data_IF_172659808948
#
_entry.id   IF_172659808948
#
_cell.length_a   1.000
_cell.length_b   1.000
_cell.length_c   1.000
_cell.angle_alpha   90.00
_cell.angle_beta   90.00
_cell.angle_gamma   90.00
#
_symmetry.space_group_name_H-M   'P 1'
#
loop_
_entity.id
_entity.type
_entity.pdbx_description
1 polymer ?
#
# COMPACT_ATOMS: atom_id res chain seq x y z
N UNK A 1 -16.79 -2.70 27.69
CA UNK A 1 -16.76 -3.52 26.75
C UNK A 1 -16.32 -2.70 25.64
N UNK A 2 -16.51 -1.42 25.61
CA UNK A 2 -15.59 -0.50 24.54
C UNK A 2 -14.33 -0.17 24.29
N UNK A 3 -13.41 -1.08 25.44
CA UNK A 3 -11.90 -1.11 25.61
C UNK A 3 -11.52 -1.41 24.52
N UNK A 4 -12.00 -3.04 24.70
CA UNK A 4 -11.99 -4.15 23.74
C UNK A 4 -11.67 -3.73 22.82
N UNK A 5 -13.25 -3.12 21.97
CA UNK A 5 -13.50 -3.13 20.79
C UNK A 5 -12.68 -2.03 19.83
N UNK A 6 -12.10 -0.87 20.72
CA UNK A 6 -11.05 0.00 20.39
C UNK A 6 -9.80 -0.42 20.40
N UNK A 7 -9.41 -1.40 21.16
CA UNK A 7 -8.02 -1.95 21.04
C UNK A 7 -7.77 -2.95 19.64
N UNK A 8 -9.07 -3.82 19.39
CA UNK A 8 -9.19 -4.26 18.17
C UNK A 8 -9.15 -3.79 16.99
N UNK A 9 -10.06 -2.45 16.63
CA UNK A 9 -9.66 -1.45 15.79
C UNK A 9 -8.97 -0.81 15.42
N UNK A 10 -7.79 -0.33 16.71
CA UNK A 10 -6.41 0.16 16.57
C UNK A 10 -5.37 -0.91 16.44
N UNK A 11 -5.51 -2.01 16.51
CA UNK A 11 -4.46 -3.18 15.91
C UNK A 11 -4.86 -3.15 14.74
N UNK A 12 -6.38 -3.64 14.13
CA UNK A 12 -6.46 -3.25 12.83
C UNK A 12 -6.00 -2.31 11.96
N UNK A 13 -6.09 -1.59 12.64
CA UNK A 13 -5.53 -0.08 11.46
C UNK A 13 -4.23 0.23 11.81
N UNK A 14 -3.49 -0.46 12.84
CA UNK A 14 -2.03 -0.35 12.76
C UNK A 14 -1.46 -1.70 11.88
N UNK A 15 -2.41 -2.73 11.83
CA UNK A 15 -1.73 -3.58 10.54
C UNK A 15 -1.55 -2.71 9.59
N UNK A 16 -2.30 -1.85 9.01
CA UNK A 16 -2.67 -1.76 7.55
C UNK A 16 -1.59 -0.58 8.05
N UNK A 17 -1.30 0.40 8.16
CA UNK A 17 0.04 1.32 8.69
C UNK A 17 1.15 0.44 8.78
N UNK A 18 1.28 -0.66 9.35
CA UNK A 18 2.19 -1.27 9.71
C UNK A 18 2.56 -2.14 8.00
N UNK A 19 2.33 -2.21 7.23
CA UNK A 19 1.90 -2.77 5.77
C UNK A 19 2.88 -1.61 4.77
N UNK A 20 1.96 -0.27 5.02
CA UNK A 20 2.46 0.93 4.14
C UNK A 20 3.89 0.75 4.94
N UNK A 21 4.15 1.50 6.03
CA UNK A 21 5.65 1.61 6.38
C UNK A 21 6.04 0.36 6.15
N UNK A 22 6.42 -0.44 6.06
CA UNK A 22 7.15 -1.91 5.52
C UNK A 22 7.25 -1.62 4.10
N UNK A 23 6.87 -1.54 3.23
CA UNK A 23 6.61 -1.03 1.99
C UNK A 23 7.99 0.74 1.73
N UNK A 24 7.51 1.15 2.27
CA UNK A 24 8.18 2.68 2.29
C UNK A 24 9.82 2.26 3.18
N UNK A 25 9.96 1.77 4.34
CA UNK A 25 11.11 1.57 4.75
C UNK A 25 12.12 0.33 3.93
N UNK A 26 11.60 -0.49 3.11
CA UNK A 26 12.14 -1.50 1.87
C UNK A 26 13.18 0.16 1.03
N UNK A 27 11.91 0.30 0.31
CA UNK A 27 12.57 1.35 -0.42
C UNK A 27 13.59 1.84 -0.23
N UNK A 28 13.09 2.81 0.73
CA UNK A 28 14.27 3.74 1.28
C UNK A 28 15.74 2.87 1.48
N UNK A 29 15.38 1.29 2.62
CA UNK A 29 16.85 0.75 2.50
C UNK A 29 17.87 0.55 1.40
N UNK A 30 17.23 0.31 0.35
CA UNK A 30 17.60 0.15 -0.91
C UNK A 30 18.00 1.42 -1.83
N UNK A 31 16.66 2.02 -1.86
CA UNK A 31 17.60 3.58 -2.64
C UNK A 31 17.70 4.69 -2.13
N UNK A 32 17.97 4.28 -0.67
CA UNK A 32 18.70 5.88 0.64
C UNK A 32 17.86 6.80 -0.36
N UNK A 33 16.69 6.95 -0.50
CA UNK A 33 16.16 8.10 -0.79
C UNK A 33 14.42 8.14 -0.30
N UNK A 34 13.93 9.31 0.42
CA UNK A 34 12.80 9.34 0.71
C UNK A 34 11.61 9.24 -0.44
N UNK A 35 10.55 8.30 -0.67
CA UNK A 35 9.97 8.10 -1.48
C UNK A 35 8.39 9.02 -1.33
N UNK A 36 8.41 10.36 -1.25
CA UNK A 36 7.15 10.78 -0.94
C UNK A 36 5.99 10.24 -1.83
N UNK A 37 5.96 10.08 -3.01
CA UNK A 37 4.99 9.29 -3.95
C UNK A 37 4.64 8.04 -3.59
N UNK A 38 4.82 7.28 -2.16
CA UNK A 38 4.87 6.23 -1.86
C UNK A 38 3.03 6.25 -1.76
N UNK A 39 2.80 6.99 -1.24
CA UNK A 39 1.36 7.34 -0.31
C UNK A 39 0.43 6.95 -1.82
N UNK A 40 0.96 8.29 -3.06
CA UNK A 40 0.04 8.48 -3.89
C UNK A 40 0.09 6.87 -4.75
N UNK A 41 1.06 5.92 -4.84
CA UNK A 41 1.10 4.88 -5.33
C UNK A 41 -0.06 4.06 -5.12
N UNK A 42 -0.19 4.34 -3.60
CA UNK A 42 -1.12 3.48 -3.18
C UNK A 42 -2.63 3.89 -3.10
N UNK A 43 -2.43 5.19 -3.35
CA UNK A 43 -3.79 5.78 -3.96
C UNK A 43 -4.24 5.31 -5.58
N UNK A 44 -3.27 5.34 -6.12
CA UNK A 44 -3.73 4.94 -7.93
C UNK A 44 -4.25 3.60 -7.24
N UNK A 45 -3.56 2.87 -6.36
CA UNK A 45 -4.01 1.16 -6.23
C UNK A 45 -5.04 0.93 -5.97
N UNK A 46 -5.57 2.04 -5.04
CA UNK A 46 -7.06 2.11 -4.57
C UNK A 46 -8.17 2.68 -5.76
N UNK A 47 -7.70 3.28 -6.46
CA UNK A 47 -8.79 4.25 -7.17
C UNK A 47 -8.83 2.64 -8.57
N UNK A 48 -7.84 2.06 -8.88
CA UNK A 48 -8.31 0.95 -9.99
C UNK A 48 -8.81 -0.25 -9.21
N UNK A 49 -8.97 -0.40 -8.11
CA UNK A 49 -9.84 -1.42 -7.62
C UNK A 49 -11.03 -1.11 -7.01
N UNK A 50 -11.20 0.17 -6.74
CA UNK A 50 -12.82 0.76 -6.38
C UNK A 50 -13.15 0.88 -8.19
N UNK A 51 -12.67 1.40 -9.46
CA UNK A 51 -13.37 1.16 -10.67
C UNK A 51 -13.13 -0.06 -11.07
N UNK A 52 -12.33 -0.53 -10.66
CA UNK A 52 -12.68 -2.24 -11.46
C UNK A 52 -13.98 -2.90 -10.58
N UNK A 53 -14.23 -2.98 -9.97
CA UNK A 53 -15.28 -3.70 -9.01
C UNK A 53 -16.55 -2.81 -9.19
N UNK A 54 -16.79 -1.57 -9.26
CA UNK A 54 -17.73 -0.59 -9.35
C UNK A 54 -18.17 -0.44 -10.11
N UNK A 55 -17.27 -0.13 -11.53
CA UNK A 55 -17.17 0.43 -12.63
C UNK A 55 -17.53 -0.71 -14.01
N UNK A 56 -17.07 -2.09 -13.41
CA UNK A 56 -16.95 -3.05 -14.84
C UNK A 56 -17.58 -4.33 -13.87
N UNK A 57 -18.10 -4.55 -12.81
CA UNK A 57 -18.20 -5.88 -11.68
C UNK A 57 -17.56 -7.27 -11.34
N UNK A 58 -16.20 -6.24 -11.63
CA UNK A 58 -15.61 -7.75 -11.65
C UNK A 58 -14.95 -8.23 -10.13
N UNK A 59 -14.68 -9.53 -9.50
CA UNK A 59 -14.60 -9.41 -8.56
C UNK A 59 -13.27 -9.12 -8.06
N UNK A 60 -12.84 -9.63 -6.77
CA UNK A 60 -11.94 -8.93 -5.76
C UNK A 60 -10.87 -9.36 -6.17
N UNK A 61 -10.91 -10.49 -6.51
CA UNK A 61 -9.37 -10.98 -6.74
C UNK A 61 -8.34 -10.51 -8.38
N UNK A 62 -9.44 -10.36 -9.50
CA UNK A 62 -8.69 -9.68 -10.88
C UNK A 62 -8.68 -8.39 -10.66
N UNK A 63 -9.60 -7.82 -9.54
CA UNK A 63 -9.24 -6.27 -9.43
C UNK A 63 -7.94 -5.72 -8.42
N UNK A 64 -7.65 -6.49 -7.37
CA UNK A 64 -6.56 -6.56 -7.14
C UNK A 64 -5.05 -7.26 -7.78
N UNK A 65 -5.61 -8.13 -8.63
CA UNK A 65 -4.30 -8.16 -9.66
C UNK A 65 -4.40 -7.36 -10.48
N UNK A 66 -4.62 -6.32 -11.08
CA UNK A 66 -4.69 -5.22 -12.08
C UNK A 66 -3.92 -4.33 -11.55
N UNK A 67 -4.78 -4.00 -10.39
CA UNK A 67 -4.22 -3.08 -9.15
C UNK A 67 -2.64 -3.30 -9.04
N UNK A 68 -2.20 -4.40 -8.42
CA UNK A 68 -0.80 -4.99 -8.25
C UNK A 68 -0.10 -4.38 -9.58
N UNK A 69 -0.49 -4.81 -11.19
CA UNK A 69 0.32 -4.81 -12.37
C UNK A 69 0.32 -3.05 -12.69
N UNK A 70 -0.71 -2.27 -12.59
CA UNK A 70 -0.69 -1.12 -12.64
C UNK A 70 -0.23 -0.08 -11.73
N UNK A 71 0.35 -0.46 -10.78
CA UNK A 71 1.33 0.10 -9.32
C UNK A 71 2.83 -0.14 -10.21
N UNK A 72 3.03 -1.83 -10.31
CA UNK A 72 4.11 -1.95 -10.63
C UNK A 72 4.43 -1.37 -12.00
N UNK A 73 3.89 -1.14 -12.80
CA UNK A 73 4.59 -0.28 -13.84
C UNK A 73 4.08 1.08 -13.82
N UNK A 74 3.93 1.75 -12.65
CA UNK A 74 3.58 3.07 -12.37
C UNK A 74 4.95 3.47 -11.11
N UNK A 75 5.31 2.45 -10.95
CA UNK A 75 6.50 2.44 -10.14
C UNK A 75 7.87 2.18 -10.32
N UNK A 76 7.54 1.86 -11.78
CA UNK A 76 8.76 1.88 -12.73
C UNK A 76 9.18 2.98 -13.68
N UNK A 77 7.97 3.60 -14.22
CA UNK A 77 8.03 4.51 -14.67
C UNK A 77 8.70 5.63 -13.62
N UNK A 78 8.42 5.89 -12.72
CA UNK A 78 8.26 6.94 -11.37
C UNK A 78 9.60 6.71 -11.74
N UNK A 79 10.32 5.10 -11.10
CA UNK A 79 11.97 5.04 -10.83
C UNK A 79 12.94 5.62 -12.41
N UNK A 80 12.30 5.23 -13.59
CA UNK A 80 13.02 5.41 -14.96
C UNK A 80 12.95 7.26 -15.17
N UNK A 81 12.03 7.98 -14.83
CA UNK A 81 11.74 9.10 -15.57
C UNK A 81 12.08 10.11 -14.57
N UNK A 82 11.48 10.00 -13.08
CA UNK A 82 11.92 11.11 -11.94
C UNK A 82 13.52 10.73 -11.18
N UNK A 83 13.18 9.26 -10.74
CA UNK A 83 14.77 8.83 -9.83
C UNK A 83 16.03 8.82 -10.10
N UNK A 84 16.06 8.11 -11.49
CA UNK A 84 17.14 7.13 -12.13
C UNK A 84 18.31 8.08 -12.72
N UNK A 85 17.62 10.07 -13.05
CA UNK A 85 18.31 11.03 -13.90
C UNK A 85 19.10 11.26 -12.22
N UNK A 86 18.56 11.47 -11.46
CA UNK A 86 19.22 12.28 -10.22
C UNK A 86 20.23 10.99 -9.10
N UNK A 87 19.69 10.18 -9.29
CA UNK A 87 20.81 9.15 -8.31
C UNK A 87 22.25 10.04 -8.00
N UNK A 88 23.05 10.52 -9.35
CA UNK A 88 24.39 11.38 -8.78
C UNK A 88 23.83 12.65 -8.36
N UNK A 89 22.74 13.37 -8.02
CA UNK A 89 22.25 14.86 -7.80
C UNK A 89 22.38 15.16 -6.15
N UNK A 90 22.41 16.18 -5.79
CA UNK A 90 22.39 16.50 -4.14
C UNK A 90 20.58 15.99 -3.74
N UNK A 91 21.38 15.35 -2.28
CA UNK A 91 19.40 14.54 -1.45
C UNK A 91 18.32 15.88 -1.62
N UNK A 92 19.10 16.81 -1.86
CA UNK A 92 17.87 18.00 -1.50
C UNK A 92 16.81 18.17 -2.70
N UNK A 93 17.75 17.93 -3.84
CA UNK A 93 16.99 17.69 -5.63
C UNK A 93 16.46 16.82 -5.39
N UNK A 94 16.73 15.34 -5.05
CA UNK A 94 16.00 14.22 -5.10
C UNK A 94 14.70 14.18 -4.48
N UNK A 95 14.81 14.97 -3.12
CA UNK A 95 13.57 15.48 -2.27
C UNK A 95 12.68 16.26 -2.69
N UNK A 96 13.47 17.41 -3.22
CA UNK A 96 12.13 18.07 -4.04
C UNK A 96 11.39 17.10 -5.21
N UNK A 97 12.33 16.21 -5.83
CA UNK A 97 11.46 15.73 -6.99
C UNK A 97 11.11 15.07 -6.90
N UNK A 98 10.79 14.00 -6.00
CA UNK A 98 9.75 13.08 -5.10
C UNK A 98 8.56 13.69 -4.53
N UNK A 99 8.40 14.77 -4.13
CA UNK A 99 7.08 15.92 -3.54
C UNK A 99 6.91 16.85 -4.93
N UNK A 100 7.48 16.76 -6.09
CA UNK A 100 7.09 16.69 -7.47
C UNK A 100 6.20 16.28 -7.94
N UNK A 101 6.96 14.69 -7.82
CA UNK A 101 6.05 13.25 -8.56
C UNK A 101 4.97 13.31 -7.62
N UNK A 102 4.73 13.52 -6.20
CA UNK A 102 3.47 13.46 -5.26
C UNK A 102 2.24 14.43 -5.68
N UNK A 103 3.01 15.51 -5.71
CA UNK A 103 1.48 16.54 -6.33
C UNK A 103 1.34 16.87 -8.10
N UNK A 104 1.90 15.53 -8.10
CA UNK A 104 1.48 15.34 -10.01
C UNK A 104 0.50 14.57 -10.05
N UNK A 105 1.02 12.98 -9.74
CA UNK A 105 0.12 11.84 -9.19
C UNK A 105 -1.30 12.49 -7.89
N UNK A 106 -1.48 13.17 -7.21
CA UNK A 106 -2.65 13.94 -6.45
C UNK A 106 -3.44 14.75 -7.74
N UNK A 107 -2.58 15.67 -8.15
CA UNK A 107 -3.59 16.33 -9.44
C UNK A 107 -3.90 15.60 -10.56
N UNK A 108 -2.93 14.91 -10.73
CA UNK A 108 -3.35 14.06 -11.92
C UNK A 108 -4.65 12.97 -11.68
N UNK A 109 -4.30 12.51 -10.31
CA UNK A 109 -5.68 11.70 -9.73
C UNK A 109 -7.21 12.46 -9.63
N UNK A 110 -7.11 14.03 -9.25
CA UNK A 110 -8.07 14.63 -9.23
C UNK A 110 -8.96 15.00 -10.72
N UNK A 111 -8.01 15.17 -11.35
CA UNK A 111 -8.95 15.29 -12.85
C UNK A 111 -8.78 14.38 -13.67
N UNK A 112 -8.53 13.15 -13.27
CA UNK A 112 -9.06 11.38 -14.05
C UNK A 112 -10.53 10.98 -13.14
N UNK A 113 -10.34 10.88 -11.89
CA UNK A 113 -11.02 10.68 -10.77
C UNK A 113 -11.95 11.84 -10.56
N UNK A 114 -11.78 12.64 -10.38
CA UNK A 114 -12.47 13.82 -9.42
C UNK A 114 -12.38 14.12 -8.31
N UNK A 115 -12.32 15.19 -7.90
CA UNK A 115 -13.24 15.72 -6.60
C UNK A 115 -14.12 15.15 -4.89
N UNK A 116 -14.90 14.17 -6.25
CA UNK A 116 -16.06 13.57 -5.29
C UNK A 116 -15.69 12.07 -4.30
N UNK A 117 -15.81 12.52 -3.35
CA UNK A 117 -15.79 11.56 -2.14
C UNK A 117 -16.60 9.76 -2.96
N UNK A 118 -15.69 9.07 -2.89
CA UNK A 118 -16.37 7.66 -3.91
C UNK A 118 -16.19 6.92 -2.18
N UNK A 119 -17.66 6.10 -2.29
CA UNK A 119 -17.60 4.94 -0.85
C UNK A 119 -17.20 3.92 -1.65
N UNK A 120 -16.79 3.14 -1.00
CA UNK A 120 -15.97 2.08 -1.32
C UNK A 120 -16.91 0.69 -0.75
N UNK A 121 -17.18 0.06 -1.77
CA UNK A 121 -18.10 -1.28 -1.66
C UNK A 121 -16.70 -2.50 -0.56
N UNK A 122 -17.27 -3.13 0.14
CA UNK A 122 -16.56 -3.58 0.75
C UNK A 122 -15.59 -4.82 0.25
N UNK A 123 -14.93 -4.90 -0.49
CA UNK A 123 -13.77 -6.05 -0.66
C UNK A 123 -13.91 -7.11 -0.36
N UNK A 124 -14.60 -7.79 1.00
CA UNK A 124 -14.03 -8.89 2.28
C UNK A 124 -15.44 -8.90 2.56
N UNK A 125 -16.01 -9.69 1.89
CA UNK A 125 -18.40 -9.79 2.60
C UNK A 125 -17.76 -11.20 3.44
N UNK A 126 -17.14 -11.39 4.27
CA UNK A 126 -17.11 -12.06 5.75
C UNK A 126 -17.56 -11.41 6.42
N UNK A 127 -18.59 -12.14 7.12
CA UNK A 127 -19.13 -11.66 8.37
C UNK A 127 -18.79 -12.09 9.78
N UNK A 128 -19.50 -10.93 10.39
CA UNK A 128 -17.99 -10.50 11.38
C UNK A 128 -18.28 -11.11 12.68
N UNK A 129 -17.56 -11.45 13.25
CA UNK A 129 -17.04 -12.94 14.34
C UNK A 129 -17.74 -11.80 15.71
N UNK A 130 -19.39 -12.38 15.96
CA UNK A 130 -20.06 -11.86 17.20
C UNK A 130 -19.20 -12.89 18.35
N UNK A 131 -18.39 -12.38 19.45
CA UNK A 131 -17.92 -13.35 20.43
C UNK A 131 -18.62 -12.43 21.69
N UNK A 132 -18.67 -13.37 22.56
CA UNK A 132 -19.64 -13.42 23.84
C UNK A 132 -21.01 -12.57 24.10
N UNK A 133 -21.61 -13.53 23.27
CA UNK A 133 -23.27 -13.07 22.83
C UNK A 133 -23.19 -12.06 22.42
N UNK A 134 -22.04 -11.63 21.47
CA UNK A 134 -22.84 -9.97 20.69
C UNK A 134 -22.36 -8.82 21.41
N UNK A 135 -21.36 -8.91 22.27
CA UNK A 135 -21.46 -7.97 23.09
C UNK A 135 -19.42 -7.54 22.34
N UNK A 136 -19.00 -7.98 21.56
CA UNK A 136 -17.65 -8.08 20.98
C UNK A 136 -17.92 -8.21 19.67
N UNK A 137 -18.27 -7.67 18.90
CA UNK A 137 -18.05 -7.93 17.25
C UNK A 137 -16.82 -7.66 16.35
N UNK A 138 -16.35 -8.73 15.97
CA UNK A 138 -15.09 -8.55 15.08
C UNK A 138 -15.07 -8.01 13.97
N UNK A 139 -14.87 -7.07 13.06
CA UNK A 139 -15.30 -6.96 11.42
C UNK A 139 -14.55 -8.12 10.52
N UNK A 140 -15.08 -9.08 9.62
CA UNK A 140 -14.63 -9.71 8.82
C UNK A 140 -13.35 -8.80 8.37
N UNK A 141 -13.39 -7.98 7.68
CA UNK A 141 -12.13 -7.08 7.47
C UNK A 141 -11.30 -6.93 8.20
N UNK A 142 -10.89 -6.68 9.95
CA UNK A 142 -10.17 -6.26 10.31
C UNK A 142 -9.39 -7.95 10.61
N UNK A 143 -9.83 -8.86 10.45
CA UNK A 143 -9.44 -10.48 10.61
C UNK A 143 -8.43 -10.62 9.53
N UNK A 144 -9.44 -10.60 8.04
CA UNK A 144 -8.85 -10.35 6.82
C UNK A 144 -7.54 -9.44 6.63
N UNK A 145 -7.34 -8.38 7.02
CA UNK A 145 -6.35 -7.31 7.28
C UNK A 145 -5.23 -7.67 7.90
N UNK A 146 -5.33 -7.87 9.64
CA UNK A 146 -4.30 -8.36 10.13
C UNK A 146 -3.55 -9.67 9.85
N UNK A 147 -4.35 -10.88 8.86
CA UNK A 147 -3.98 -11.82 8.42
C UNK A 147 -3.01 -11.83 7.26
N UNK A 148 -3.35 -10.98 6.30
CA UNK A 148 -2.85 -10.35 5.24
C UNK A 148 -1.51 -10.35 5.93
N UNK A 149 -1.38 -8.51 6.68
CA UNK A 149 -0.02 -8.39 7.00
C UNK A 149 0.75 -9.24 7.43
N UNK A 150 0.25 -10.19 8.23
CA UNK A 150 1.30 -11.57 8.83
C UNK A 150 1.88 -12.29 7.55
N UNK A 151 1.09 -12.59 6.68
CA UNK A 151 1.35 -13.16 5.78
C UNK A 151 2.09 -12.47 4.63
N UNK A 152 2.19 -10.97 4.53
CA UNK A 152 2.54 -10.27 3.28
C UNK A 152 4.49 -10.08 4.36
N UNK A 153 4.26 -9.75 5.75
CA UNK A 153 5.49 -9.74 6.46
C UNK A 153 6.04 -10.92 6.69
N UNK A 154 5.76 -12.05 6.95
CA UNK A 154 6.93 -12.97 6.63
C UNK A 154 7.24 -13.81 5.11
N UNK A 155 6.14 -13.62 4.10
CA UNK A 155 6.87 -13.60 2.71
C UNK A 155 7.73 -12.68 2.42
N UNK A 156 7.63 -11.14 2.61
CA UNK A 156 8.58 -10.41 2.63
C UNK A 156 10.32 -10.77 3.39
N UNK A 157 10.69 -11.24 4.61
CA UNK A 157 11.19 -11.78 5.59
C UNK A 157 11.94 -12.72 4.95
N UNK A 158 10.80 -13.99 4.10
CA UNK A 158 11.48 -15.33 3.48
C UNK A 158 12.09 -14.75 2.36
N UNK A 159 11.46 -13.80 1.80
CA UNK A 159 12.14 -13.06 0.51
C UNK A 159 13.75 -12.54 0.32
N UNK A 160 13.45 -11.65 1.21
CA UNK A 160 15.05 -11.00 1.49
C UNK A 160 15.80 -12.00 2.48
N UNK A 161 15.45 -13.27 3.16
CA UNK A 161 16.54 -13.59 3.41
C UNK A 161 17.03 -15.09 2.89
N UNK A 162 16.14 -15.18 1.71
CA UNK A 162 16.08 -16.70 1.31
C UNK A 162 16.49 -16.21 -0.34
N UNK A 163 16.40 -15.43 -0.94
CA UNK A 163 16.97 -14.74 -2.16
C UNK A 163 17.57 -14.17 -2.44
N UNK A 164 18.27 -14.59 -3.56
CA UNK A 164 19.93 -13.61 -4.29
C UNK A 164 19.46 -12.14 -3.97
N UNK A 165 18.08 -11.77 -4.39
CA UNK A 165 17.89 -10.74 -4.89
C UNK A 165 17.52 -10.54 -3.63
N UNK A 166 16.85 -10.51 -2.59
CA UNK A 166 16.71 -9.90 -1.21
C UNK A 166 17.66 -9.73 -0.31
N UNK A 167 19.19 -11.16 -0.56
CA UNK A 167 20.47 -10.76 -0.41
C UNK A 167 21.24 -9.53 -1.13
N UNK A 168 20.96 -8.99 -2.41
CA UNK A 168 21.44 -8.45 -2.59
C UNK A 168 20.74 -6.96 -2.09
N UNK A 169 19.64 -6.76 -2.19
CA UNK A 169 19.24 -5.74 -1.60
C UNK A 169 19.96 -5.43 -0.18
N UNK A 170 19.62 -6.62 0.76
CA UNK A 170 20.33 -6.16 1.77
C UNK A 170 22.12 -5.65 2.21
N UNK A 171 22.58 -6.02 0.94
CA UNK A 171 23.95 -5.64 0.66
C UNK A 171 24.38 -4.19 0.21
N UNK A 172 22.79 -4.15 -0.10
CA UNK A 172 23.11 -2.64 -0.84
C UNK A 172 22.56 -1.56 0.06
N UNK A 173 21.77 -1.97 1.51
CA UNK A 173 21.45 -1.75 2.41
C UNK A 173 22.52 -0.82 3.60
N UNK A 174 23.39 -1.85 3.25
CA UNK A 174 24.53 -2.09 4.76
C UNK A 174 25.52 -0.78 4.04
#
# INVERSE_FOLDING_TARGET
MNFLSYLINGISLGSVYAIIALGYTMVYGIAKMLNFAHGDVIMVGCYIVFMTMSGQGWGAVPAVVLSIIVCTVLGIVIEKIAYKPLRKAAPLAVLITAIGVSYFLENAALLIFGADTRSFTNVVTLPALKLAGGALTISGTTIVTFLACVVIMAALMLFIKKTKAGQAMLAVSE
#
